data_IF_675275987125
#
_entry.id   IF_675275987125
#
_cell.length_a   1.000
_cell.length_b   1.000
_cell.length_c   1.000
_cell.angle_alpha   90.00
_cell.angle_beta   90.00
_cell.angle_gamma   90.00
#
_symmetry.space_group_name_H-M   'P 1'
#
loop_
_entity.id
_entity.type
_entity.pdbx_description
1 polymer ?
#
# COMPACT_ATOMS: atom_id res chain seq x y z
N UNK A 1 11.08 -4.65 -30.74
CA UNK A 1 9.78 -3.49 -30.98
C UNK A 1 9.02 -3.80 -31.71
N UNK A 2 7.67 -4.10 -31.24
CA UNK A 2 6.87 -5.04 -31.82
C UNK A 2 6.38 -4.41 -33.54
N UNK A 3 6.23 -5.79 -34.24
CA UNK A 3 5.75 -5.89 -35.71
C UNK A 3 4.52 -5.67 -36.19
N UNK A 4 3.97 -4.20 -35.60
CA UNK A 4 2.59 -4.03 -35.61
C UNK A 4 2.61 -3.33 -37.60
N UNK A 5 2.69 -3.71 -38.50
CA UNK A 5 2.80 -3.18 -39.75
C UNK A 5 1.80 -3.68 -40.44
N UNK A 6 0.62 -3.79 -40.09
CA UNK A 6 -0.12 -4.30 -40.64
C UNK A 6 -1.78 -3.72 -40.68
N UNK A 7 -2.44 -3.00 -41.69
CA UNK A 7 -3.50 -2.14 -41.59
C UNK A 7 -4.69 -3.13 -41.87
N UNK A 8 -5.28 -2.66 -40.76
CA UNK A 8 -6.82 -3.51 -40.48
C UNK A 8 -7.48 -3.33 -41.33
N UNK A 9 -8.61 -4.38 -41.41
CA UNK A 9 -9.92 -4.30 -42.51
C UNK A 9 -10.78 -2.91 -41.25
N UNK A 10 -11.53 -2.13 -42.27
CA UNK A 10 -12.40 -1.57 -41.64
C UNK A 10 -13.35 -2.41 -40.53
N UNK A 11 -13.89 -3.62 -40.89
CA UNK A 11 -14.92 -4.41 -39.87
C UNK A 11 -13.90 -4.78 -38.78
N UNK A 12 -12.79 -5.40 -39.17
CA UNK A 12 -12.19 -5.95 -37.97
C UNK A 12 -11.82 -4.30 -36.85
N UNK A 13 -11.68 -3.30 -37.27
CA UNK A 13 -11.47 -2.32 -36.83
C UNK A 13 -12.69 -2.05 -35.20
N UNK A 14 -13.73 -1.77 -36.33
CA UNK A 14 -15.22 -1.80 -36.08
C UNK A 14 -15.25 -2.66 -35.15
N UNK A 15 -15.81 -4.33 -35.02
CA UNK A 15 -15.53 -5.16 -34.65
C UNK A 15 -15.37 -5.13 -33.29
N UNK A 16 -13.68 -4.68 -33.47
CA UNK A 16 -12.88 -4.62 -32.24
C UNK A 16 -13.48 -3.56 -31.25
N UNK A 17 -13.39 -2.19 -31.90
CA UNK A 17 -13.55 -1.18 -30.85
C UNK A 17 -15.23 -1.35 -30.20
N UNK A 18 -16.02 -1.82 -31.05
CA UNK A 18 -17.21 -1.79 -30.61
C UNK A 18 -17.10 -3.26 -28.93
N UNK A 19 -16.72 -4.08 -28.93
CA UNK A 19 -16.41 -5.08 -28.23
C UNK A 19 -16.14 -4.45 -26.68
N UNK A 20 -15.41 -3.27 -26.92
CA UNK A 20 -14.47 -2.55 -25.57
C UNK A 20 -15.57 -1.31 -25.09
N UNK A 21 -16.71 -1.42 -25.76
CA UNK A 21 -17.91 0.30 -25.95
C UNK A 21 -17.36 1.08 -26.71
N UNK A 22 -16.56 1.14 -27.34
CA UNK A 22 -16.55 2.36 -28.22
C UNK A 22 -17.18 1.95 -29.73
N UNK A 23 -18.40 3.40 -29.21
CA UNK A 23 -19.69 2.76 -30.61
C UNK A 23 -18.98 3.55 -31.71
N UNK A 24 -19.05 2.65 -32.68
CA UNK A 24 -18.33 3.03 -34.11
C UNK A 24 -18.88 2.72 -35.55
N UNK A 25 -19.45 3.11 -36.32
CA UNK A 25 -19.63 2.23 -38.12
C UNK A 25 -18.53 2.64 -39.39
N UNK A 26 -18.60 1.82 -39.86
CA UNK A 26 -17.79 1.26 -41.11
C UNK A 26 -17.84 2.95 -41.77
N UNK A 27 -18.93 3.59 -41.86
CA UNK A 27 -19.21 5.08 -42.21
C UNK A 27 -18.40 6.39 -41.71
N UNK A 28 -18.08 6.01 -40.50
CA UNK A 28 -17.20 6.61 -39.23
C UNK A 28 -15.53 7.31 -39.84
N UNK A 29 -15.31 5.81 -40.70
CA UNK A 29 -13.84 5.57 -41.22
C UNK A 29 -13.85 5.84 -42.61
N UNK A 30 -14.53 5.41 -43.04
CA UNK A 30 -14.46 5.72 -44.74
C UNK A 30 -14.96 7.52 -45.05
N UNK A 31 -15.71 8.25 -44.07
CA UNK A 31 -16.39 9.34 -44.49
C UNK A 31 -16.51 10.02 -43.04
N UNK A 32 -14.89 10.41 -42.18
CA UNK A 32 -14.85 10.42 -41.08
C UNK A 32 -15.48 12.19 -41.23
N UNK A 33 -16.37 12.38 -39.93
CA UNK A 33 -16.88 13.73 -39.28
C UNK A 33 -15.90 13.94 -38.65
N UNK A 34 -15.34 15.05 -38.04
CA UNK A 34 -14.78 15.67 -37.07
C UNK A 34 -15.45 15.72 -35.68
N UNK A 35 -16.58 15.82 -35.68
CA UNK A 35 -17.14 15.28 -34.20
C UNK A 35 -17.36 14.09 -34.10
N UNK A 36 -17.31 12.75 -34.83
CA UNK A 36 -17.83 11.26 -34.74
C UNK A 36 -16.00 10.87 -34.54
N UNK A 37 -14.87 11.82 -35.31
CA UNK A 37 -13.29 11.23 -34.83
C UNK A 37 -13.20 12.05 -33.68
N UNK A 38 -13.31 12.78 -33.25
CA UNK A 38 -13.40 13.56 -31.73
C UNK A 38 -13.76 12.27 -30.74
N UNK A 39 -15.10 12.21 -31.04
CA UNK A 39 -16.02 11.06 -30.31
C UNK A 39 -15.42 9.82 -29.74
N UNK A 40 -14.66 9.24 -30.98
CA UNK A 40 -13.88 8.07 -30.59
C UNK A 40 -12.72 8.27 -29.87
N UNK A 41 -11.98 9.31 -30.59
CA UNK A 41 -10.55 9.66 -29.56
C UNK A 41 -10.80 9.97 -28.57
N UNK A 42 -12.14 10.79 -27.35
CA UNK A 42 -12.59 10.46 -26.48
C UNK A 42 -12.79 9.49 -25.65
N UNK A 43 -13.52 8.40 -26.42
CA UNK A 43 -13.51 6.86 -25.75
C UNK A 43 -12.30 6.46 -25.79
N UNK A 44 -11.24 6.49 -26.70
CA UNK A 44 -10.29 6.01 -26.88
C UNK A 44 -8.97 6.31 -25.55
N UNK A 45 -9.21 7.97 -25.36
CA UNK A 45 -8.84 8.37 -23.95
C UNK A 45 -9.33 8.06 -22.82
N UNK A 46 -10.70 7.83 -22.54
CA UNK A 46 -11.10 7.12 -21.48
C UNK A 46 -10.67 5.65 -21.19
N UNK A 47 -10.89 4.84 -22.51
CA UNK A 47 -10.54 3.46 -22.21
C UNK A 47 -9.02 3.65 -21.28
N UNK A 48 -7.93 3.95 -22.06
CA UNK A 48 -6.49 3.92 -21.55
C UNK A 48 -5.89 4.35 -20.58
N UNK A 49 -6.76 5.94 -20.31
CA UNK A 49 -6.11 6.45 -18.82
C UNK A 49 -7.43 6.87 -18.16
N UNK A 50 -8.45 6.61 -18.08
CA UNK A 50 -9.75 6.52 -17.19
C UNK A 50 -10.42 8.04 -16.94
N UNK A 51 -10.01 9.00 -18.07
CA UNK A 51 -10.09 10.39 -18.14
C UNK A 51 -10.95 11.06 -19.85
N UNK A 52 -12.28 11.37 -18.69
CA UNK A 52 -13.18 11.80 -20.13
C UNK A 52 -12.82 13.34 -20.56
N UNK A 53 -13.36 14.21 -21.44
CA UNK A 53 -12.94 14.72 -21.87
C UNK A 53 -13.86 16.33 -21.04
N UNK A 54 -14.22 15.99 -20.26
CA UNK A 54 -15.50 16.87 -19.30
C UNK A 54 -14.38 17.32 -18.11
N UNK A 55 -13.44 16.53 -17.61
CA UNK A 55 -12.48 16.37 -16.43
C UNK A 55 -11.45 17.40 -16.78
N UNK A 56 -11.42 17.78 -18.19
CA UNK A 56 -10.23 18.60 -18.80
C UNK A 56 -10.76 20.25 -18.99
N UNK A 57 -12.51 20.48 -18.64
CA UNK A 57 -12.95 21.49 -18.72
C UNK A 57 -12.75 22.16 -17.63
N UNK A 58 -12.57 21.50 -16.27
CA UNK A 58 -12.46 21.83 -14.96
C UNK A 58 -11.15 22.27 -14.88
N UNK A 59 -10.63 23.97 -13.86
CA UNK A 59 -10.32 24.31 -13.74
C UNK A 59 -9.17 23.87 -13.08
N UNK A 60 -7.61 24.30 -13.63
CA UNK A 60 -6.63 23.57 -13.10
C UNK A 60 -5.93 24.50 -12.51
N UNK A 61 -5.76 24.50 -10.90
CA UNK A 61 -5.60 26.10 -10.22
C UNK A 61 -3.68 25.86 -10.54
N UNK A 62 -3.09 24.68 -10.63
CA UNK A 62 -1.74 24.77 -11.40
C UNK A 62 -1.38 25.04 -12.13
N UNK A 63 -2.03 24.56 -13.22
CA UNK A 63 -1.70 25.70 -14.44
C UNK A 63 -2.09 26.87 -14.55
N UNK A 64 -3.40 27.22 -14.28
CA UNK A 64 -3.57 28.95 -14.21
C UNK A 64 -2.83 29.62 -13.54
N UNK A 65 -2.30 28.92 -12.26
CA UNK A 65 -0.65 29.86 -11.27
C UNK A 65 0.04 29.95 -12.58
N UNK A 66 0.30 29.17 -13.73
CA UNK A 66 1.41 29.40 -14.55
C UNK A 66 1.37 29.86 -15.96
N UNK A 67 0.28 30.22 -16.10
CA UNK A 67 0.33 31.26 -17.09
C UNK A 67 -0.39 32.56 -17.05
N UNK A 68 0.24 33.60 -18.04
CA UNK A 68 0.32 35.09 -17.82
C UNK A 68 -0.92 35.43 -17.80
N UNK A 69 -1.92 34.46 -18.75
CA UNK A 69 -3.16 35.45 -19.17
C UNK A 69 -4.11 34.51 -19.36
N UNK A 70 -4.25 33.42 -18.01
CA UNK A 70 -5.08 32.22 -17.96
C UNK A 70 -6.56 32.02 -18.88
N UNK A 71 -7.39 33.05 -18.44
CA UNK A 71 -8.61 33.44 -19.11
C UNK A 71 -8.52 33.38 -20.90
N UNK A 72 -7.67 33.97 -21.20
CA UNK A 72 -7.63 34.36 -22.59
C UNK A 72 -7.35 32.45 -22.97
N UNK A 73 -7.31 32.07 -22.46
CA UNK A 73 -6.72 30.48 -23.10
C UNK A 73 -7.33 29.31 -22.32
N UNK A 74 -9.43 29.80 -21.46
CA UNK A 74 -9.74 29.30 -20.97
C UNK A 74 -10.76 28.19 -22.04
N UNK A 75 -10.88 28.19 -22.92
CA UNK A 75 -11.70 27.31 -24.16
C UNK A 75 -10.65 26.50 -25.02
N UNK A 76 -9.04 27.25 -24.65
CA UNK A 76 -8.51 25.97 -25.78
C UNK A 76 -7.54 24.93 -25.39
N UNK A 77 -7.44 25.20 -23.26
CA UNK A 77 -6.89 24.42 -22.70
C UNK A 77 -6.98 23.35 -22.51
N UNK A 78 -8.90 23.06 -22.43
CA UNK A 78 -8.82 21.85 -22.54
C UNK A 78 -8.62 21.14 -23.75
N UNK A 79 -8.92 21.54 -25.39
CA UNK A 79 -8.49 20.66 -26.35
C UNK A 79 -7.33 20.75 -26.50
N UNK A 80 -6.24 21.31 -26.08
CA UNK A 80 -4.80 20.92 -26.45
C UNK A 80 -4.43 20.16 -25.32
N UNK A 81 -5.22 20.22 -24.21
CA UNK A 81 -4.44 18.60 -23.05
C UNK A 81 -5.50 17.71 -24.03
N UNK A 82 -6.30 17.76 -24.99
CA UNK A 82 -6.86 16.91 -24.94
C UNK A 82 -6.00 16.22 -26.25
N UNK A 83 -5.73 16.84 -27.22
CA UNK A 83 -4.96 16.29 -28.14
C UNK A 83 -3.26 16.13 -27.56
N UNK A 84 -2.63 16.60 -26.62
CA UNK A 84 -1.55 16.04 -25.89
C UNK A 84 -2.19 14.56 -25.44
N UNK A 85 -3.05 14.57 -24.64
CA UNK A 85 -3.81 13.14 -24.07
C UNK A 85 -3.44 12.00 -25.46
N UNK A 86 -4.29 12.26 -26.70
CA UNK A 86 -4.30 11.18 -27.58
C UNK A 86 -3.06 11.07 -27.99
N UNK A 87 -2.25 12.44 -28.49
CA UNK A 87 -0.53 12.21 -29.14
C UNK A 87 0.10 11.30 -28.56
N UNK A 88 -0.07 11.44 -27.09
CA UNK A 88 1.02 10.20 -25.92
C UNK A 88 0.60 9.05 -26.27
N UNK A 89 -0.71 8.66 -26.27
CA UNK A 89 -1.37 7.43 -26.62
C UNK A 89 -1.08 6.62 -27.77
N UNK A 90 -1.58 7.51 -28.81
CA UNK A 90 -0.63 7.48 -30.47
C UNK A 90 0.83 6.84 -30.56
N UNK A 91 1.66 8.15 -29.62
CA UNK A 91 2.85 7.89 -30.02
C UNK A 91 3.60 6.47 -29.41
N UNK A 92 2.85 5.75 -28.35
CA UNK A 92 3.19 4.87 -27.57
C UNK A 92 3.02 3.61 -28.19
N UNK A 93 2.21 3.64 -29.26
CA UNK A 93 1.47 2.51 -29.90
C UNK A 93 1.95 2.46 -31.51
N UNK A 94 3.52 2.96 -31.59
CA UNK A 94 3.90 3.49 -33.03
C UNK A 94 3.40 4.71 -34.08
N UNK A 95 2.64 5.65 -33.44
CA UNK A 95 2.10 6.42 -34.73
C UNK A 95 3.30 7.73 -34.07
N UNK A 96 4.10 8.33 -34.70
CA UNK A 96 4.91 9.52 -34.47
C UNK A 96 4.07 11.06 -35.03
N UNK A 97 3.42 10.78 -36.51
CA UNK A 97 3.05 11.85 -36.73
C UNK A 97 1.50 12.08 -36.78
N UNK A 98 1.00 11.99 -35.64
CA UNK A 98 -0.58 12.53 -35.39
C UNK A 98 -0.32 14.47 -35.00
N UNK A 99 -0.95 15.20 -35.65
CA UNK A 99 -1.25 16.38 -35.93
C UNK A 99 -2.55 16.77 -35.32
N UNK A 100 -2.68 18.00 -34.77
CA UNK A 100 -3.88 18.22 -34.69
C UNK A 100 -5.05 18.50 -35.91
N UNK A 101 -4.03 19.09 -36.83
CA UNK A 101 -5.27 19.21 -38.02
C UNK A 101 -5.88 17.38 -38.45
N UNK A 102 -5.60 16.37 -37.65
CA UNK A 102 -5.69 14.97 -37.56
C UNK A 102 -7.37 15.18 -36.91
N UNK A 103 -7.52 16.28 -35.96
CA UNK A 103 -8.86 16.23 -34.87
C UNK A 103 -10.05 17.18 -36.12
N UNK A 104 -9.58 18.38 -36.65
CA UNK A 104 -10.48 19.02 -37.09
C UNK A 104 -10.32 18.83 -38.53
N UNK A 105 -9.78 18.23 -39.41
CA UNK A 105 -9.76 17.27 -40.49
C UNK A 105 -9.32 16.43 -40.62
N UNK A 106 -9.98 15.31 -40.43
CA UNK A 106 -9.79 13.91 -40.30
C UNK A 106 -9.93 13.21 -41.70
N UNK A 107 -8.55 12.89 -42.44
CA UNK A 107 -8.21 11.66 -42.96
C UNK A 107 -8.55 10.74 -43.09
N UNK A 108 -9.52 10.02 -43.89
CA UNK A 108 -9.38 8.59 -43.81
C UNK A 108 -9.09 7.90 -43.50
N UNK A 109 -7.49 7.49 -44.38
CA UNK A 109 -6.97 6.87 -44.21
C UNK A 109 -5.56 7.35 -43.17
N UNK A 110 -5.54 7.97 -42.73
CA UNK A 110 -4.71 8.23 -41.21
C UNK A 110 -5.92 8.06 -40.11
N UNK A 111 -7.20 8.03 -40.12
CA UNK A 111 -7.60 7.59 -39.01
C UNK A 111 -7.65 6.54 -39.36
N UNK A 112 -8.04 5.52 -40.47
CA UNK A 112 -7.48 3.85 -40.24
C UNK A 112 -6.66 3.57 -39.65
N UNK A 113 -5.20 4.03 -39.64
CA UNK A 113 -4.21 4.25 -39.34
C UNK A 113 -4.03 4.25 -37.91
N UNK A 114 -4.87 5.44 -37.10
CA UNK A 114 -4.65 5.44 -36.00
C UNK A 114 -5.41 4.19 -35.32
N UNK A 115 -6.24 4.26 -36.14
CA UNK A 115 -7.42 2.85 -35.14
C UNK A 115 -6.86 1.61 -35.34
N UNK A 116 -6.02 1.30 -36.49
CA UNK A 116 -5.36 0.26 -36.52
C UNK A 116 -4.15 0.06 -35.89
N UNK A 117 -3.39 0.86 -35.06
CA UNK A 117 -2.65 1.29 -33.99
C UNK A 117 -3.33 0.80 -32.93
N UNK A 118 -4.46 1.08 -32.29
CA UNK A 118 -4.66 1.27 -31.22
C UNK A 118 -5.37 -0.53 -31.36
N UNK A 119 -6.17 -0.55 -32.43
CA UNK A 119 -6.64 -2.38 -32.00
C UNK A 119 -5.66 -2.68 -31.71
N UNK A 120 -4.74 -2.96 -32.41
CA UNK A 120 -3.59 -3.84 -32.18
C UNK A 120 -2.78 -3.50 -30.87
N UNK A 121 -3.15 -2.50 -30.03
CA UNK A 121 -2.57 -2.49 -28.62
C UNK A 121 -3.55 -2.75 -27.86
N UNK A 122 -4.50 -2.82 -28.24
CA UNK A 122 -5.94 -3.95 -27.56
C UNK A 122 -5.89 -5.01 -27.32
N UNK A 123 -5.43 -5.58 -28.59
CA UNK A 123 -5.15 -6.83 -28.78
C UNK A 123 -3.80 -7.20 -27.85
N UNK A 124 -2.99 -6.94 -27.92
CA UNK A 124 -1.84 -6.79 -26.97
C UNK A 124 -2.12 -6.78 -25.43
N UNK A 125 -2.94 -5.86 -25.36
CA UNK A 125 -3.02 -5.43 -23.85
C UNK A 125 -4.29 -6.79 -23.34
N UNK A 126 -4.94 -7.61 -23.90
CA UNK A 126 -6.08 -8.21 -24.05
C UNK A 126 -5.26 -10.05 -23.43
N UNK A 127 -4.26 -10.04 -24.42
CA UNK A 127 -3.00 -11.15 -24.66
C UNK A 127 -2.67 -11.59 -22.98
N UNK A 128 -1.87 -10.13 -22.70
CA UNK A 128 -1.37 -9.89 -21.64
C UNK A 128 -1.52 -9.88 -20.06
N UNK A 129 -3.03 -9.60 -20.18
CA UNK A 129 -3.81 -8.90 -19.23
C UNK A 129 -4.34 -10.07 -18.22
N UNK A 130 -3.91 -11.35 -18.30
CA UNK A 130 -3.86 -12.51 -17.58
C UNK A 130 -2.73 -12.34 -16.60
N UNK A 131 -1.93 -12.44 -17.37
CA UNK A 131 -0.41 -12.48 -16.52
C UNK A 131 -0.22 -11.14 -15.95
N UNK A 132 -0.79 -9.80 -15.86
CA UNK A 132 -0.90 -8.70 -15.18
C UNK A 132 -1.11 -9.21 -14.19
N UNK A 133 -2.49 -9.36 -14.25
CA UNK A 133 -3.43 -10.19 -12.74
C UNK A 133 -2.61 -10.66 -12.17
N UNK A 134 -2.02 -11.76 -12.50
CA UNK A 134 -1.15 -12.81 -11.53
C UNK A 134 -0.49 -12.34 -11.32
N UNK A 135 0.54 -11.44 -11.70
CA UNK A 135 1.56 -10.75 -10.86
C UNK A 135 0.90 -9.71 -10.46
N UNK A 136 0.44 -8.73 -10.21
CA UNK A 136 -0.81 -8.03 -9.43
C UNK A 136 -1.37 -8.50 -8.07
N UNK A 137 -1.67 -9.92 -8.03
CA UNK A 137 -2.32 -10.88 -7.22
C UNK A 137 -0.97 -11.06 -6.22
N UNK A 138 -0.11 -11.68 -7.34
CA UNK A 138 1.33 -12.04 -6.15
C UNK A 138 1.68 -10.67 -5.82
N UNK A 139 1.84 -9.66 -5.66
CA UNK A 139 2.28 -8.11 -5.20
C UNK A 139 1.35 -8.16 -3.85
N UNK A 140 -0.11 -8.04 -4.31
CA UNK A 140 -0.90 -7.80 -3.02
C UNK A 140 -1.02 -8.91 -1.96
N UNK A 141 -0.45 -10.06 -2.08
CA UNK A 141 -0.31 -11.28 -1.41
C UNK A 141 0.83 -10.89 -1.13
N UNK A 142 1.92 -10.69 -1.16
CA UNK A 142 3.45 -9.96 -0.86
C UNK A 142 2.90 -8.49 0.41
N UNK A 143 2.37 -7.90 -0.07
CA UNK A 143 1.94 -6.88 0.66
C UNK A 143 1.68 -7.40 2.24
N UNK A 144 0.52 -8.00 1.99
CA UNK A 144 -0.28 -8.58 2.59
C UNK A 144 0.36 -9.07 3.96
N UNK A 145 1.05 -9.83 3.42
CA UNK A 145 2.31 -11.03 4.29
C UNK A 145 2.77 -9.98 5.29
N UNK A 146 3.62 -8.92 4.47
CA UNK A 146 4.85 -7.71 4.94
C UNK A 146 4.14 -7.23 5.58
N UNK A 147 2.37 -6.68 6.04
CA UNK A 147 1.77 -6.11 6.97
C UNK A 147 1.43 -7.05 8.07
N UNK A 148 1.20 -8.20 7.66
CA UNK A 148 0.85 -9.13 8.66
C UNK A 148 2.16 -9.22 9.67
N UNK A 149 3.19 -9.77 8.83
CA UNK A 149 5.03 -9.91 9.90
C UNK A 149 5.22 -8.45 10.49
N UNK A 150 4.79 -7.32 9.58
CA UNK A 150 4.94 -6.57 10.73
C UNK A 150 4.34 -6.29 12.00
N UNK A 151 3.10 -6.42 11.90
CA UNK A 151 2.05 -6.16 12.92
C UNK A 151 2.52 -7.51 13.95
N UNK A 152 3.14 -8.24 13.95
CA UNK A 152 3.21 -9.20 14.83
C UNK A 152 4.76 -9.21 15.25
N UNK A 153 5.32 -8.40 14.35
CA UNK A 153 6.70 -8.04 15.22
C UNK A 153 6.62 -7.18 16.35
N UNK A 154 5.68 -5.85 15.83
CA UNK A 154 5.15 -4.76 16.81
C UNK A 154 4.42 -5.70 18.20
N UNK A 155 3.49 -6.33 17.87
CA UNK A 155 3.01 -7.25 19.31
C UNK A 155 3.96 -7.72 19.97
N UNK A 156 4.88 -8.81 19.45
CA UNK A 156 5.86 -9.13 19.99
C UNK A 156 6.88 -8.37 20.90
N UNK A 157 7.37 -7.28 20.09
CA UNK A 157 7.84 -6.25 20.94
C UNK A 157 7.73 -5.46 22.52
N UNK A 158 6.02 -5.30 22.28
CA UNK A 158 5.22 -5.04 23.07
C UNK A 158 5.28 -5.84 24.55
N UNK A 159 5.23 -7.24 23.93
CA UNK A 159 4.93 -8.27 25.06
C UNK A 159 6.28 -8.86 25.54
N UNK A 160 7.38 -8.33 24.43
CA UNK A 160 8.81 -8.74 25.43
C UNK A 160 8.89 -7.60 26.31
N UNK A 161 8.78 -6.10 26.08
CA UNK A 161 8.42 -4.83 27.09
C UNK A 161 7.40 -5.42 27.98
N UNK A 162 6.55 -5.55 28.21
CA UNK A 162 5.73 -5.82 29.57
C UNK A 162 6.77 -7.39 29.76
N UNK A 163 7.06 -8.40 29.92
CA UNK A 163 7.75 -9.28 30.52
C UNK A 163 9.23 -8.77 31.09
N UNK A 164 9.91 -7.91 30.25
CA UNK A 164 10.98 -7.33 31.09
C UNK A 164 10.24 -6.30 32.01
N UNK A 165 9.45 -5.56 32.65
CA UNK A 165 8.97 -4.57 33.01
C UNK A 165 8.29 -5.17 34.22
N UNK A 166 7.72 -6.83 34.35
CA UNK A 166 7.31 -7.99 35.15
C UNK A 166 8.62 -8.52 35.74
N UNK A 167 9.33 -9.19 35.18
CA UNK A 167 11.21 -9.19 35.63
C UNK A 167 11.53 -8.34 36.48
N UNK A 168 11.64 -7.15 36.38
CA UNK A 168 11.70 -6.12 36.71
C UNK A 168 11.63 -5.95 38.58
N UNK A 169 10.10 -5.92 38.23
CA UNK A 169 9.14 -6.10 39.79
C UNK A 169 9.54 -6.73 40.64
N UNK A 170 9.20 -8.47 39.74
CA UNK A 170 9.64 -9.31 40.59
C UNK A 170 10.96 -9.21 41.30
N UNK A 171 12.26 -8.92 40.66
CA UNK A 171 13.62 -9.10 40.64
C UNK A 171 13.64 -8.01 42.39
N UNK A 172 12.96 -6.85 42.24
CA UNK A 172 13.23 -6.18 43.54
C UNK A 172 12.34 -6.71 44.71
N UNK A 173 11.32 -7.32 44.45
CA UNK A 173 10.47 -8.24 45.15
C UNK A 173 11.34 -9.19 46.08
N UNK A 174 11.71 -9.87 45.14
CA UNK A 174 13.12 -11.09 45.50
C UNK A 174 14.02 -10.93 46.29
N UNK A 175 14.55 -9.41 46.16
CA UNK A 175 15.41 -9.02 46.79
C UNK A 175 14.64 -8.40 48.36
N UNK A 176 13.79 -7.63 48.48
CA UNK A 176 13.22 -7.50 49.52
C UNK A 176 12.69 -8.63 50.58
N UNK A 177 12.20 -9.50 50.04
CA UNK A 177 12.28 -11.14 50.34
C UNK A 177 13.26 -11.79 50.95
N UNK A 178 14.32 -11.19 50.42
CA UNK A 178 15.69 -12.37 50.59
C UNK A 178 16.47 -11.30 52.21
N UNK A 179 16.30 -10.09 51.72
CA UNK A 179 16.43 -9.21 53.31
C UNK A 179 15.58 -9.88 54.29
N UNK A 180 14.35 -9.57 54.21
CA UNK A 180 13.57 -10.09 55.20
C UNK A 180 14.21 -11.40 55.86
N UNK A 181 13.78 -12.31 54.50
CA UNK A 181 14.59 -13.72 55.44
C UNK A 181 15.97 -13.91 56.37
N UNK A 182 16.55 -13.03 55.63
CA UNK A 182 18.06 -13.02 56.34
C UNK A 182 17.53 -12.13 57.86
N UNK A 183 17.15 -11.13 58.14
CA UNK A 183 16.87 -10.73 59.17
C UNK A 183 16.25 -12.10 60.21
N UNK A 184 15.04 -12.24 59.75
CA UNK A 184 14.24 -13.38 60.11
C UNK A 184 15.19 -14.89 60.79
N UNK A 185 16.29 -15.08 59.42
CA UNK A 185 16.95 -16.10 60.47
C UNK A 185 18.04 -15.54 61.22
N UNK A 186 18.50 -14.20 61.03
CA UNK A 186 19.46 -13.93 62.36
C UNK A 186 18.81 -13.85 63.57
N UNK A 187 16.94 -13.48 63.30
CA UNK A 187 16.52 -13.32 64.67
C UNK A 187 16.55 -14.55 65.59
N UNK A 188 15.89 -15.41 64.42
CA UNK A 188 16.32 -16.60 64.75
C UNK A 188 17.07 -17.73 65.67
N UNK A 189 18.38 -17.34 64.91
CA UNK A 189 19.91 -17.40 65.54
C UNK A 189 20.04 -17.08 66.85
N UNK A 190 19.70 -15.84 66.92
CA UNK A 190 19.49 -15.13 68.28
C UNK A 190 18.62 -15.67 69.59
N UNK A 191 17.59 -15.81 69.13
CA UNK A 191 16.13 -16.44 69.74
C UNK A 191 16.80 -17.68 70.59
N UNK A 192 17.85 -18.69 69.52
CA UNK A 192 18.18 -20.08 69.97
C UNK A 192 19.50 -19.96 70.67
N UNK A 193 20.08 -19.10 70.62
CA UNK A 193 20.99 -18.38 71.38
C UNK A 193 20.72 -18.50 72.58
N UNK A 194 20.20 -17.25 73.09
CA UNK A 194 18.78 -16.88 74.20
C UNK A 194 18.49 -18.13 75.22
N UNK A 195 17.82 -18.54 74.38
CA UNK A 195 17.30 -20.01 74.75
C UNK A 195 18.02 -21.32 75.19
N UNK A 196 19.09 -21.39 74.35
CA UNK A 196 20.12 -22.51 75.60
C UNK A 196 20.71 -21.90 76.29
N UNK A 197 21.31 -20.58 76.21
CA UNK A 197 21.84 -20.08 77.32
C UNK A 197 20.61 -19.92 78.94
N UNK A 198 19.56 -19.77 78.44
CA UNK A 198 18.14 -19.88 79.34
C UNK A 198 18.15 -21.44 79.92
N UNK A 199 17.83 -22.05 79.13
CA UNK A 199 17.74 -23.53 79.67
C UNK A 199 19.20 -23.92 80.38
N UNK A 200 20.64 -23.64 80.28
CA UNK A 200 21.65 -23.93 81.21
C UNK A 200 21.32 -23.48 82.08
N UNK A 201 21.06 -21.99 82.22
CA UNK A 201 20.59 -21.22 83.33
C UNK A 201 19.71 -21.96 84.28
N UNK A 202 18.63 -22.66 83.82
CA UNK A 202 17.38 -23.63 84.49
C UNK A 202 18.02 -24.75 84.79
N UNK A 203 18.78 -25.36 84.19
CA UNK A 203 19.51 -26.80 84.61
C UNK A 203 20.22 -26.11 85.63
N UNK A 204 21.59 -25.40 86.34
CA UNK A 204 22.30 -25.09 87.17
C UNK A 204 21.35 -24.16 88.35
N UNK A 205 19.98 -23.63 88.51
CA UNK A 205 19.51 -23.51 89.21
C UNK A 205 18.53 -24.46 89.71
N UNK A 206 18.33 -25.90 88.99
CA UNK A 206 17.70 -27.14 89.47
C UNK A 206 18.83 -27.48 90.10
N UNK A 207 19.86 -27.52 89.72
CA UNK A 207 21.02 -28.46 90.05
C UNK A 207 21.64 -27.74 92.04
N UNK A 208 21.14 -26.38 92.10
CA UNK A 208 21.21 -25.61 92.61
C UNK A 208 20.11 -26.12 93.72
N UNK A 209 18.98 -25.99 93.68
CA UNK A 209 17.96 -26.26 94.28
C UNK A 209 18.17 -27.78 95.29
N UNK A 210 18.32 -28.76 94.37
CA UNK A 210 18.74 -30.00 94.37
C UNK A 210 19.72 -29.74 96.05
N UNK A 211 20.76 -29.54 95.66
CA UNK A 211 22.06 -29.57 96.42
C UNK A 211 21.55 -28.36 98.12
N UNK A 212 20.35 -27.61 97.88
CA UNK A 212 19.94 -27.04 99.19
C UNK A 212 19.09 -27.84 99.90
N UNK A 213 18.28 -28.62 99.25
CA UNK A 213 17.18 -29.55 99.26
C UNK A 213 17.96 -30.73 100.01
N UNK A 214 19.46 -30.85 99.77
CA UNK A 214 20.19 -32.12 100.72
C UNK A 214 20.48 -31.39 101.70
N UNK A 215 20.54 -30.08 101.94
CA UNK A 215 21.34 -29.79 103.12
C UNK A 215 20.23 -29.28 104.39
N UNK A 216 18.79 -29.72 104.45
CA UNK A 216 18.07 -29.08 105.15
C UNK A 216 17.47 -30.27 105.62
#
# INVERSE_FOLDING_TARGET
MAEFKQLLKIPEIVQALNKINIDIIDEDITKPTPERVFYIYECMVNYTLGIRYSDLTQPNFEIERKLEYPELLKDSLPLVSFYGLISKILKNVGIENFSFADLVYPEPNQLRRNLSAFVQFIYFEQKHTATIYEFKNKTDEYDNILNEKQARIEELKQRIEQVKLEREKDEVEAQKIKEINNKLTNQNRELKSNHDVTANNIAKLKSQKETLEEKI
#
